data_IF_016430461794
#
_entry.id   IF_016430461794
#
_cell.length_a   1.000
_cell.length_b   1.000
_cell.length_c   1.000
_cell.angle_alpha   90.00
_cell.angle_beta   90.00
_cell.angle_gamma   90.00
#
_symmetry.space_group_name_H-M   'P 1'
#
loop_
_entity.id
_entity.type
_entity.pdbx_description
1 polymer ?
#
# COMPACT_ATOMS: atom_id res chain seq x y z
N UNK A 1 -2.89 43.67 14.59
CA UNK A 1 -2.34 42.49 13.78
C UNK A 1 -2.42 41.27 14.27
N UNK A 2 -3.40 40.66 14.18
CA UNK A 2 -3.61 39.36 14.59
C UNK A 2 -2.50 38.17 13.94
N UNK A 3 -1.96 37.73 14.83
CA UNK A 3 -0.54 36.98 14.74
C UNK A 3 -1.81 35.72 14.43
N UNK A 4 -1.50 35.02 13.13
CA UNK A 4 -2.20 34.00 12.90
C UNK A 4 -1.09 32.64 13.28
N UNK A 5 -1.86 32.22 14.53
CA UNK A 5 -0.51 30.71 15.13
C UNK A 5 -0.71 29.62 13.88
N UNK A 6 0.07 29.01 13.66
CA UNK A 6 -0.08 28.10 12.70
C UNK A 6 0.32 26.76 13.18
N UNK A 7 -0.52 26.05 13.44
CA UNK A 7 -0.70 25.17 13.84
C UNK A 7 0.38 23.73 12.90
N UNK A 8 1.55 23.46 13.18
CA UNK A 8 2.17 22.54 12.26
C UNK A 8 1.36 20.69 12.74
N UNK A 9 1.41 20.25 11.71
CA UNK A 9 0.80 18.52 12.06
C UNK A 9 1.83 17.96 11.23
N UNK A 10 2.08 16.58 12.01
CA UNK A 10 2.80 15.82 11.32
C UNK A 10 1.87 14.65 11.16
N UNK A 11 1.26 13.42 10.17
CA UNK A 11 0.91 12.41 9.52
C UNK A 11 1.70 11.31 9.27
N UNK A 12 1.59 10.62 9.71
CA UNK A 12 1.96 8.95 9.71
C UNK A 12 1.25 7.65 9.84
N UNK A 13 0.92 6.82 9.10
CA UNK A 13 0.27 5.88 9.08
C UNK A 13 1.40 4.33 8.92
N UNK A 14 1.16 3.54 9.78
CA UNK A 14 1.87 2.07 10.01
C UNK A 14 0.80 0.99 9.92
N UNK A 15 1.28 -0.15 8.81
CA UNK A 15 1.07 -1.53 8.62
C UNK A 15 1.69 -2.68 9.64
N UNK A 16 0.89 -3.02 10.73
CA UNK A 16 2.06 -3.62 11.32
C UNK A 16 0.99 -5.26 11.34
N UNK A 17 2.04 -6.90 10.64
CA UNK A 17 1.68 -7.75 10.60
C UNK A 17 2.20 -8.62 11.79
N UNK A 18 1.14 -9.49 11.93
CA UNK A 18 1.85 -10.23 13.30
C UNK A 18 1.36 -11.53 13.15
N UNK A 19 2.44 -12.43 13.14
CA UNK A 19 2.62 -14.20 11.96
C UNK A 19 2.24 -14.60 12.98
N UNK A 20 1.52 -15.79 12.90
CA UNK A 20 1.35 -17.25 14.00
C UNK A 20 -0.28 -16.26 15.04
N UNK A 21 -1.01 -16.03 15.20
CA UNK A 21 -1.28 -14.99 15.75
C UNK A 21 -2.08 -15.77 16.58
N UNK A 22 -2.54 -16.70 16.12
CA UNK A 22 -3.35 -17.90 17.24
C UNK A 22 -2.76 -18.54 18.09
N UNK A 23 -1.34 -18.54 17.73
CA UNK A 23 -0.26 -19.07 18.92
C UNK A 23 0.46 -18.13 19.79
N UNK A 24 -0.30 -16.70 19.85
CA UNK A 24 0.52 -16.16 20.34
C UNK A 24 0.52 -16.11 21.97
N UNK A 25 1.48 -16.20 22.65
CA UNK A 25 1.71 -16.88 24.09
C UNK A 25 1.58 -15.86 25.27
N UNK A 26 0.85 -14.37 24.79
CA UNK A 26 0.43 -13.72 25.60
C UNK A 26 -0.70 -14.46 26.66
N UNK A 27 -0.51 -13.71 28.18
CA UNK A 27 -0.98 -14.13 29.00
C UNK A 27 -2.34 -12.54 29.20
N UNK A 28 -3.09 -12.65 29.74
CA UNK A 28 -4.18 -11.30 30.62
C UNK A 28 -3.39 -10.24 30.97
N UNK A 29 -3.71 -8.44 30.28
CA UNK A 29 -2.80 -7.94 30.59
C UNK A 29 -1.35 -7.75 29.70
N UNK A 30 -0.74 -8.97 28.87
CA UNK A 30 -0.18 -8.70 28.25
C UNK A 30 -0.18 -7.96 27.02
N UNK A 31 0.76 -7.62 26.58
CA UNK A 31 0.85 -7.17 25.34
C UNK A 31 1.76 -7.36 24.25
N UNK A 32 1.70 -7.59 23.05
CA UNK A 32 2.40 -7.09 21.59
C UNK A 32 2.51 -5.51 21.40
N UNK A 33 3.66 -5.40 20.98
CA UNK A 33 3.40 -4.13 20.40
C UNK A 33 4.55 -4.35 19.31
N UNK A 34 4.10 -2.93 18.41
CA UNK A 34 4.45 -3.13 17.00
C UNK A 34 5.73 -2.71 17.09
N UNK A 35 7.08 -2.19 15.84
CA UNK A 35 8.15 -1.26 15.85
C UNK A 35 7.93 -0.02 16.47
N UNK A 36 8.49 1.06 16.61
CA UNK A 36 8.19 2.56 17.40
C UNK A 36 8.73 3.16 15.66
N UNK A 37 7.79 3.66 15.69
CA UNK A 37 7.50 4.77 15.12
C UNK A 37 7.92 6.28 15.63
N UNK A 38 8.01 6.94 14.65
CA UNK A 38 8.50 8.52 14.94
C UNK A 38 7.45 10.22 14.34
N UNK A 39 6.91 10.79 15.05
CA UNK A 39 6.67 11.86 14.43
C UNK A 39 7.55 13.19 15.02
N UNK A 40 7.53 14.29 13.86
CA UNK A 40 8.64 15.61 14.53
C UNK A 40 7.78 16.40 13.86
N UNK A 41 6.63 16.42 14.85
CA UNK A 41 5.70 18.08 14.88
C UNK A 41 6.46 19.18 15.56
N UNK A 42 7.04 19.28 16.39
CA UNK A 42 8.13 20.16 17.00
C UNK A 42 9.07 19.42 17.76
N UNK A 43 9.40 18.15 18.51
CA UNK A 43 10.11 17.24 18.91
C UNK A 43 10.31 16.06 18.42
N UNK A 44 11.27 15.14 18.58
CA UNK A 44 10.88 13.71 18.06
C UNK A 44 9.97 12.87 18.92
N UNK A 45 8.74 12.36 18.59
CA UNK A 45 7.56 11.95 19.44
C UNK A 45 8.33 10.45 18.69
N UNK A 46 7.96 9.45 20.14
CA UNK A 46 8.03 7.96 19.37
C UNK A 46 6.80 7.23 20.14
N UNK A 47 6.40 6.75 18.84
CA UNK A 47 5.30 5.69 18.82
C UNK A 47 5.06 4.52 18.91
N UNK A 48 4.39 3.54 19.42
CA UNK A 48 4.55 2.19 19.02
C UNK A 48 2.61 1.48 18.91
N UNK A 49 1.85 0.99 18.63
CA UNK A 49 0.72 -0.02 18.39
C UNK A 49 0.71 -0.63 19.77
N UNK A 50 -0.23 -1.13 20.35
CA UNK A 50 -0.06 -2.12 21.39
C UNK A 50 -1.38 -3.06 20.98
N UNK A 51 -1.03 -4.31 21.39
CA UNK A 51 -2.59 -5.21 21.46
C UNK A 51 -2.32 -6.09 21.97
N UNK A 52 -3.57 -6.03 22.79
CA UNK A 52 -3.75 -7.00 24.00
C UNK A 52 -4.60 -8.59 23.50
N UNK A 53 -4.15 -9.19 23.43
CA UNK A 53 -4.94 -10.14 22.99
C UNK A 53 -5.58 -10.94 23.36
N UNK A 54 -5.42 -10.91 25.00
CA UNK A 54 -6.45 -11.98 25.24
C UNK A 54 -7.33 -10.89 26.86
N UNK A 55 -7.33 -9.46 25.70
CA UNK A 55 -7.53 -8.16 27.25
C UNK A 55 -6.65 -8.02 28.32
N UNK A 56 -8.06 -6.85 29.30
CA UNK A 56 -7.36 -6.36 30.13
C UNK A 56 -8.31 -6.38 31.28
N UNK A 57 -8.05 -7.24 32.94
CA UNK A 57 -8.95 -7.40 34.16
C UNK A 57 -9.41 -5.90 34.40
N UNK A 58 -8.27 -4.55 34.12
CA UNK A 58 -8.39 -3.48 34.89
C UNK A 58 -9.52 -2.83 34.01
N UNK A 59 -10.12 -3.32 32.68
CA UNK A 59 -10.90 -2.70 31.51
C UNK A 59 -11.96 -3.86 31.50
N UNK A 60 -12.08 -4.81 32.12
CA UNK A 60 -13.48 -5.53 32.06
C UNK A 60 -13.18 -5.86 30.61
N UNK A 61 -12.33 -6.02 30.13
CA UNK A 61 -12.16 -7.06 28.44
C UNK A 61 -11.20 -8.22 28.44
N UNK A 62 -11.61 -9.03 29.52
CA UNK A 62 -11.14 -10.65 29.21
C UNK A 62 -11.40 -11.32 28.35
N UNK A 63 -10.49 -12.05 27.36
CA UNK A 63 -11.19 -12.31 26.15
C UNK A 63 -11.58 -11.68 25.30
N UNK A 64 -11.29 -10.47 24.98
CA UNK A 64 -11.67 -9.42 23.68
C UNK A 64 -9.86 -9.10 23.99
N UNK A 65 -10.05 -8.77 22.34
CA UNK A 65 -8.75 -8.10 21.61
C UNK A 65 -8.96 -6.39 21.91
N UNK A 66 -7.75 -5.97 22.43
CA UNK A 66 -7.54 -4.42 22.32
C UNK A 66 -6.52 -4.02 21.57
N UNK A 67 -7.05 -2.62 20.97
CA UNK A 67 -5.96 -1.87 20.04
C UNK A 67 -5.58 -0.07 20.89
N UNK A 68 -4.57 0.09 20.98
CA UNK A 68 -3.89 1.05 21.81
C UNK A 68 -2.99 2.10 21.01
N UNK A 69 -2.62 3.03 20.43
CA UNK A 69 -1.90 4.11 20.43
C UNK A 69 -1.27 4.14 21.96
N UNK A 70 0.65 3.89 21.62
CA UNK A 70 1.28 4.29 23.00
C UNK A 70 2.75 5.48 22.50
N UNK A 71 2.22 6.59 23.32
CA UNK A 71 3.70 7.42 23.31
C UNK A 71 5.29 6.50 24.29
N UNK A 72 5.90 6.47 23.70
CA UNK A 72 7.34 5.83 24.14
C UNK A 72 8.75 7.23 24.65
N UNK A 73 8.31 7.99 23.95
CA UNK A 73 9.18 9.08 23.93
C UNK A 73 9.49 9.39 25.93
N UNK A 74 9.92 10.11 26.69
CA UNK A 74 10.18 10.46 27.41
C UNK A 74 10.26 12.32 27.78
N UNK A 75 9.81 12.64 26.68
CA UNK A 75 9.54 14.12 26.76
C UNK A 75 8.20 14.20 27.02
N UNK A 76 8.18 15.20 28.29
CA UNK A 76 7.24 16.33 28.90
C UNK A 76 6.32 16.78 28.00
N UNK A 77 6.19 17.02 26.86
CA UNK A 77 5.63 17.57 26.07
C UNK A 77 3.98 17.38 25.74
N UNK A 78 3.25 17.95 25.97
CA UNK A 78 1.46 17.55 25.68
C UNK A 78 1.53 17.47 24.06
N UNK A 79 1.08 16.54 23.43
CA UNK A 79 0.35 16.28 21.89
C UNK A 79 -1.21 16.45 21.86
N UNK A 80 -1.40 16.95 20.86
CA UNK A 80 -2.69 16.91 20.44
C UNK A 80 -2.81 15.93 19.32
N UNK A 81 -3.20 14.57 19.61
CA UNK A 81 -3.16 13.33 18.27
C UNK A 81 -4.81 13.02 17.85
N UNK A 82 -4.46 13.29 16.56
CA UNK A 82 -5.85 12.08 16.43
C UNK A 82 -5.39 11.17 15.62
N UNK A 83 -5.86 9.92 15.82
CA UNK A 83 -5.51 8.56 15.28
C UNK A 83 -6.93 7.71 14.75
N UNK A 84 -6.25 6.81 14.35
CA UNK A 84 -7.45 5.61 13.16
C UNK A 84 -6.05 4.15 13.71
N UNK A 85 -6.89 3.71 14.62
CA UNK A 85 -6.38 2.17 14.15
C UNK A 85 -7.39 0.97 14.05
N UNK A 86 -7.33 0.46 12.86
CA UNK A 86 -8.17 -0.77 12.59
C UNK A 86 -7.49 -2.18 12.30
N UNK A 87 -7.93 -2.96 12.21
CA UNK A 87 -7.96 -4.59 11.53
C UNK A 87 -7.90 -4.45 10.21
N UNK A 88 -7.26 -5.14 9.40
CA UNK A 88 -7.60 -4.84 8.17
C UNK A 88 -7.45 -6.21 7.85
N UNK A 89 -8.64 -6.36 6.86
CA UNK A 89 -9.03 -8.11 6.30
C UNK A 89 -8.37 -8.52 4.98
N UNK A 90 -8.86 -9.93 4.95
CA UNK A 90 -7.85 -10.40 3.87
C UNK A 90 -7.74 -9.76 2.36
N UNK A 91 -8.59 -8.24 2.09
CA UNK A 91 -8.65 -7.78 0.98
C UNK A 91 -8.24 -6.12 1.54
N UNK A 92 -7.49 -5.96 2.62
CA UNK A 92 -6.92 -4.80 2.95
C UNK A 92 -7.96 -3.43 3.34
N UNK A 93 -9.19 -3.71 3.77
CA UNK A 93 -10.32 -3.11 3.70
C UNK A 93 -10.33 -2.77 5.51
N UNK A 94 -10.44 -1.87 6.24
CA UNK A 94 -10.75 -1.19 7.33
C UNK A 94 -11.44 -2.37 8.27
N UNK A 95 -11.74 -2.84 9.47
CA UNK A 95 -12.66 -3.45 9.90
C UNK A 95 -12.31 -3.43 11.18
N UNK A 96 -13.42 -2.89 12.29
CA UNK A 96 -13.41 -2.91 14.01
C UNK A 96 -12.33 -1.53 14.21
N UNK A 97 -12.93 -0.13 13.48
CA UNK A 97 -11.99 0.97 13.47
C UNK A 97 -12.30 1.62 14.89
N UNK A 98 -11.26 1.88 15.39
CA UNK A 98 -11.19 3.03 16.37
C UNK A 98 -10.50 4.01 15.76
N UNK A 99 -11.31 4.95 15.88
CA UNK A 99 -10.66 6.88 16.06
C UNK A 99 -10.79 7.30 17.61
N UNK A 100 -9.94 8.63 17.31
CA UNK A 100 -10.12 9.45 18.28
C UNK A 100 -9.06 10.41 18.78
N UNK A 101 -9.76 11.70 19.59
CA UNK A 101 -8.45 12.76 19.31
C UNK A 101 -8.33 12.91 21.01
N UNK A 102 -6.97 12.77 21.39
CA UNK A 102 -6.55 12.93 22.36
C UNK A 102 -5.48 13.68 22.79
N UNK A 103 -5.51 14.33 23.86
CA UNK A 103 -3.88 14.69 24.66
C UNK A 103 -3.39 13.60 24.72
N UNK A 104 -2.44 13.07 24.14
CA UNK A 104 -1.46 12.52 25.29
C UNK A 104 -0.42 13.59 25.93
N UNK A 105 -0.15 13.14 27.48
CA UNK A 105 0.47 13.85 28.39
C UNK A 105 1.40 13.00 29.13
N UNK A 106 3.05 13.42 28.98
CA UNK A 106 4.10 12.57 29.62
C UNK A 106 4.41 11.26 29.02
N UNK A 107 5.40 10.84 29.53
CA UNK A 107 6.05 9.06 28.78
C UNK A 107 5.02 8.08 29.49
N UNK A 108 4.60 7.41 28.61
CA UNK A 108 3.89 5.82 29.11
C UNK A 108 2.19 5.56 28.67
N UNK A 109 2.17 6.87 28.28
CA UNK A 109 0.40 7.29 27.52
C UNK A 109 -0.20 6.41 26.58
N UNK A 110 -0.93 5.61 26.58
CA UNK A 110 -1.58 4.96 25.58
C UNK A 110 -3.20 5.43 26.26
N UNK A 111 -3.99 5.16 24.71
CA UNK A 111 -5.12 5.57 24.11
C UNK A 111 -5.39 4.25 23.31
N UNK A 112 -7.15 4.00 23.51
CA UNK A 112 -7.63 3.09 22.49
C UNK A 112 -8.84 2.76 22.79
N UNK A 113 -8.74 1.25 22.76
CA UNK A 113 -10.34 0.68 23.09
C UNK A 113 -9.69 -0.48 23.55
N UNK A 114 -10.22 -1.33 24.55
CA UNK A 114 -9.58 -2.26 25.61
C UNK A 114 -10.80 -3.56 24.89
N UNK A 115 -11.87 -2.87 24.37
CA UNK A 115 -12.94 -4.22 23.42
C UNK A 115 -12.81 -4.10 22.35
N UNK A 116 -12.00 -4.18 21.03
CA UNK A 116 -12.29 -3.96 19.68
C UNK A 116 -13.09 -5.10 18.81
N UNK A 117 -12.88 -6.68 19.43
CA UNK A 117 -13.25 -7.60 19.19
C UNK A 117 -13.57 -9.06 19.98
N UNK A 118 -14.37 -9.84 20.30
CA UNK A 118 -13.66 -11.02 21.33
C UNK A 118 -13.04 -12.26 20.51
N UNK A 119 -11.96 -12.43 20.89
CA UNK A 119 -11.14 -13.70 20.48
C UNK A 119 -11.52 -14.94 19.83
N UNK A 120 -12.35 -14.86 20.40
CA UNK A 120 -13.23 -16.27 19.94
C UNK A 120 -13.29 -16.53 18.20
N UNK A 121 -14.45 -15.32 18.66
CA UNK A 121 -15.14 -14.58 17.10
C UNK A 121 -13.31 -14.52 15.81
N UNK A 122 -12.84 -14.02 16.56
CA UNK A 122 -11.57 -13.99 15.72
C UNK A 122 -10.94 -15.12 15.04
N UNK A 123 -10.75 -15.91 15.91
CA UNK A 123 -10.25 -17.16 15.67
C UNK A 123 -11.08 -18.09 15.39
N UNK A 124 -12.29 -17.59 15.28
CA UNK A 124 -13.37 -18.86 14.75
C UNK A 124 -13.95 -17.94 13.51
N UNK A 125 -15.30 -17.34 13.70
CA UNK A 125 -16.03 -16.88 12.71
C UNK A 125 -15.28 -16.01 11.82
N UNK A 126 -14.42 -15.17 12.51
CA UNK A 126 -13.83 -14.12 11.16
C UNK A 126 -12.42 -14.49 11.12
N UNK A 127 -12.17 -16.03 11.24
CA UNK A 127 -10.82 -16.48 10.65
C UNK A 127 -10.65 -16.05 9.41
N UNK A 128 -11.25 -16.50 8.58
CA UNK A 128 -11.02 -16.57 7.00
C UNK A 128 -10.71 -15.07 6.38
N UNK A 129 -11.85 -13.96 7.38
CA UNK A 129 -11.89 -12.73 6.62
C UNK A 129 -11.02 -11.85 7.06
N UNK A 130 -10.12 -11.90 8.45
CA UNK A 130 -9.09 -11.43 9.28
C UNK A 130 -7.60 -11.89 9.14
N UNK A 131 -7.61 -13.34 9.37
CA UNK A 131 -6.41 -14.12 9.83
C UNK A 131 -5.51 -14.81 8.32
N UNK A 132 -5.88 -14.30 7.83
CA UNK A 132 -5.09 -15.20 6.11
C UNK A 132 -3.45 -15.87 7.02
N UNK A 133 -3.22 -17.07 6.55
CA UNK A 133 -2.27 -18.08 6.76
C UNK A 133 -1.80 -17.72 8.66
N UNK A 134 -3.34 -17.25 9.08
CA UNK A 134 -2.92 -16.94 11.00
C UNK A 134 -2.05 -15.73 11.29
N UNK A 135 -1.92 -14.62 9.63
CA UNK A 135 -1.35 -13.46 10.56
C UNK A 135 -2.32 -12.29 10.15
N UNK A 136 -2.38 -11.81 11.47
CA UNK A 136 -3.41 -10.24 11.75
C UNK A 136 -2.35 -9.49 11.54
N UNK A 137 -3.60 -8.12 10.56
CA UNK A 137 -2.91 -7.25 10.31
C UNK A 137 -3.60 -5.94 10.63
N UNK A 138 -2.65 -5.24 11.65
CA UNK A 138 -3.50 -4.06 12.19
C UNK A 138 -2.59 -2.54 11.60
N UNK A 139 -2.97 -1.85 11.16
CA UNK A 139 -3.18 -0.52 10.58
C UNK A 139 -3.19 0.92 11.42
N UNK A 140 -2.32 1.52 11.96
CA UNK A 140 -2.49 2.82 12.46
C UNK A 140 -2.32 3.91 11.66
N UNK A 141 -2.91 5.15 11.47
CA UNK A 141 -2.86 6.33 11.20
C UNK A 141 -2.98 7.09 12.52
N UNK A 142 -1.89 8.18 12.39
CA UNK A 142 -1.88 9.15 13.19
C UNK A 142 -1.50 10.67 12.96
N UNK A 143 -2.15 11.10 13.24
CA UNK A 143 -1.78 13.37 13.33
C UNK A 143 -1.65 13.99 14.32
N UNK A 144 -0.29 14.33 14.41
CA UNK A 144 0.29 14.57 15.29
C UNK A 144 -0.03 16.58 15.51
N UNK A 145 -0.48 17.02 16.24
CA UNK A 145 -0.55 18.78 15.98
C UNK A 145 0.26 19.61 17.46
N UNK A 146 1.39 20.07 17.33
CA UNK A 146 1.79 21.08 18.15
C UNK A 146 1.78 22.27 17.86
N UNK A 147 1.87 23.56 18.89
CA UNK A 147 1.11 24.82 18.85
C UNK A 147 2.66 25.34 19.19
N UNK A 148 3.25 25.90 18.04
CA UNK A 148 4.22 26.44 17.74
C UNK A 148 4.50 27.64 19.21
N UNK A 149 5.13 27.33 20.73
CA UNK A 149 5.35 28.31 21.64
C UNK A 149 6.89 28.73 21.50
N UNK A 150 7.15 30.36 20.77
CA UNK A 150 8.02 30.74 21.62
C UNK A 150 9.47 30.64 20.72
N UNK A 151 10.00 31.76 19.82
CA UNK A 151 11.30 31.54 19.14
C UNK A 151 12.60 32.02 20.34
N UNK A 152 13.16 31.23 20.83
CA UNK A 152 14.25 31.17 21.31
C UNK A 152 15.60 30.96 20.25
N UNK A 153 16.33 31.53 19.81
CA UNK A 153 17.53 31.23 19.30
C UNK A 153 18.74 30.84 20.61
N UNK A 154 19.51 29.52 20.65
CA UNK A 154 20.34 29.32 20.48
C UNK A 154 21.30 27.64 20.72
N UNK A 155 22.30 27.20 20.26
CA UNK A 155 23.31 26.44 20.24
C UNK A 155 22.95 24.82 19.77
N UNK A 156 22.76 24.34 18.80
CA UNK A 156 23.06 23.23 18.48
C UNK A 156 24.83 22.83 18.67
N UNK A 157 24.26 21.71 19.68
CA UNK A 157 25.31 20.59 19.81
C UNK A 157 24.86 19.54 19.14
N UNK A 158 25.58 18.78 17.96
CA UNK A 158 25.69 17.83 17.52
C UNK A 158 26.54 16.54 18.24
N UNK A 159 25.23 15.77 18.45
CA UNK A 159 25.92 14.35 18.85
C UNK A 159 25.47 13.46 18.00
N UNK A 160 26.56 12.91 17.08
CA UNK A 160 26.39 11.51 16.26
C UNK A 160 26.49 10.37 17.19
N UNK A 161 25.13 10.01 16.71
CA UNK A 161 24.98 8.71 17.22
C UNK A 161 24.67 7.80 15.95
N UNK A 162 25.16 7.20 15.34
CA UNK A 162 24.66 6.18 14.30
C UNK A 162 22.89 5.62 14.56
N UNK A 163 22.02 6.42 14.50
CA UNK A 163 21.07 5.89 14.30
C UNK A 163 20.56 4.91 12.94
N UNK A 164 20.04 3.78 12.63
CA UNK A 164 19.79 3.90 11.23
C UNK A 164 18.69 4.42 10.65
N UNK A 165 18.48 4.48 9.56
CA UNK A 165 17.89 5.39 8.82
C UNK A 165 16.04 5.07 9.25
N UNK A 166 15.25 5.59 9.88
CA UNK A 166 13.89 5.75 9.81
C UNK A 166 12.79 6.00 8.74
N UNK A 167 11.94 5.16 8.90
CA UNK A 167 11.33 5.01 7.65
C UNK A 167 10.42 6.49 7.32
N UNK A 168 10.64 7.70 8.07
CA UNK A 168 10.42 9.18 7.94
C UNK A 168 11.45 9.28 7.02
N UNK A 169 12.48 8.97 7.18
CA UNK A 169 13.65 9.48 5.73
C UNK A 169 13.20 9.22 4.16
N UNK A 170 12.16 7.97 4.04
CA UNK A 170 11.80 7.38 3.19
C UNK A 170 10.59 8.34 2.27
N UNK A 171 9.93 8.56 3.32
CA UNK A 171 8.44 9.30 2.74
C UNK A 171 9.19 10.94 2.33
N UNK A 172 9.96 11.74 3.02
CA UNK A 172 10.65 12.70 2.73
C UNK A 172 11.74 12.46 1.27
N UNK A 173 12.53 11.43 1.10
CA UNK A 173 12.82 11.31 0.12
C UNK A 173 11.61 10.79 -1.10
N UNK A 174 10.66 10.17 -0.97
CA UNK A 174 10.07 10.74 -1.84
C UNK A 174 9.05 11.18 -2.53
N UNK A 175 8.60 12.81 -1.28
CA UNK A 175 8.43 13.77 -1.71
C UNK A 175 9.03 14.66 -2.28
N UNK A 176 10.47 14.41 -1.84
CA UNK A 176 11.73 15.51 -2.45
C UNK A 176 11.58 15.14 -4.30
N UNK A 177 11.53 13.19 -4.68
CA UNK A 177 11.57 13.05 -5.78
C UNK A 177 10.47 13.30 -6.38
N UNK A 178 8.82 13.32 -5.71
CA UNK A 178 7.87 14.24 -6.08
C UNK A 178 7.98 15.34 -6.89
N UNK A 179 8.40 16.47 -6.26
CA UNK A 179 8.83 18.05 -5.89
C UNK A 179 9.82 17.92 -7.19
N UNK A 180 10.51 17.21 -7.59
CA UNK A 180 11.89 17.34 -8.55
C UNK A 180 10.83 16.85 -10.11
N UNK A 181 10.17 15.76 -9.71
CA UNK A 181 9.22 15.21 -11.13
C UNK A 181 8.31 16.47 -11.55
N UNK A 182 7.67 16.83 -10.75
CA UNK A 182 6.58 17.89 -10.89
C UNK A 182 7.03 19.19 -11.38
N UNK A 183 8.24 19.74 -11.00
CA UNK A 183 9.30 21.15 -11.28
C UNK A 183 9.95 20.73 -12.75
N UNK A 184 9.91 19.82 -13.13
CA UNK A 184 11.05 19.28 -14.05
C UNK A 184 12.18 20.03 -14.46
N UNK A 185 12.72 20.74 -13.31
CA UNK A 185 14.08 20.89 -13.28
C UNK A 185 15.30 19.97 -13.88
N UNK A 186 16.40 20.56 -14.83
CA UNK A 186 17.19 19.33 -14.79
C UNK A 186 16.97 18.15 -15.51
N UNK A 187 15.84 18.16 -16.29
CA UNK A 187 15.96 16.83 -17.21
C UNK A 187 16.92 17.13 -18.14
N UNK A 188 17.34 15.64 -18.35
CA UNK A 188 18.44 15.60 -19.58
C UNK A 188 17.88 14.43 -20.73
N UNK A 189 16.26 13.77 -20.41
CA UNK A 189 15.56 13.26 -21.64
C UNK A 189 14.11 13.38 -21.18
N UNK A 190 13.63 13.35 -22.80
CA UNK A 190 11.93 12.99 -22.90
C UNK A 190 11.45 12.13 -22.98
N UNK A 191 10.30 11.94 -22.77
CA UNK A 191 9.96 10.65 -22.81
C UNK A 191 8.74 10.77 -23.80
N UNK A 192 7.98 10.55 -24.91
CA UNK A 192 6.97 11.30 -25.83
C UNK A 192 5.76 9.98 -26.34
N UNK A 193 4.70 10.41 -25.48
CA UNK A 193 3.69 9.70 -26.42
C UNK A 193 3.28 10.46 -27.87
N UNK A 194 2.08 9.75 -28.28
CA UNK A 194 1.47 10.62 -29.33
C UNK A 194 0.90 11.94 -29.72
N UNK A 195 0.71 12.10 -27.96
CA UNK A 195 0.03 13.16 -27.63
C UNK A 195 0.86 13.71 -26.83
N UNK A 196 1.78 13.82 -26.00
CA UNK A 196 2.29 14.68 -24.72
C UNK A 196 3.85 14.19 -24.80
N UNK A 197 4.19 15.01 -24.06
CA UNK A 197 5.63 15.36 -23.85
C UNK A 197 5.92 15.02 -22.34
N UNK A 198 7.01 14.32 -21.26
CA UNK A 198 7.34 13.85 -20.28
C UNK A 198 8.48 14.20 -20.31
N UNK A 199 9.14 15.24 -19.84
CA UNK A 199 10.69 15.93 -19.31
C UNK A 199 10.68 14.73 -18.10
N UNK A 200 12.31 14.02 -18.55
CA UNK A 200 12.83 13.18 -17.18
C UNK A 200 14.07 13.09 -16.83
N UNK A 201 14.66 12.09 -15.83
CA UNK A 201 16.05 12.21 -15.80
C UNK A 201 16.31 10.96 -16.36
N UNK A 202 17.49 10.70 -17.15
CA UNK A 202 17.94 9.24 -17.48
C UNK A 202 18.48 8.43 -15.97
N UNK A 203 19.38 9.17 -15.52
CA UNK A 203 19.41 8.62 -14.14
C UNK A 203 18.72 7.87 -13.09
N UNK A 204 17.41 8.93 -12.99
CA UNK A 204 16.32 8.02 -12.17
C UNK A 204 15.33 6.80 -12.61
N UNK A 205 15.42 7.34 -14.59
CA UNK A 205 14.85 6.07 -14.87
C UNK A 205 15.78 4.78 -15.49
N UNK A 206 17.23 5.12 -15.56
CA UNK A 206 18.03 3.79 -15.56
C UNK A 206 18.01 3.08 -13.78
N UNK A 207 18.56 4.13 -13.25
CA UNK A 207 18.31 3.48 -11.64
C UNK A 207 17.14 2.44 -11.26
N UNK A 208 15.72 3.03 -12.02
CA UNK A 208 14.56 2.15 -11.10
C UNK A 208 13.99 1.19 -12.46
N UNK A 209 14.49 0.68 -13.60
CA UNK A 209 14.48 0.00 -14.78
C UNK A 209 15.32 -0.62 -15.63
N UNK A 210 15.42 -1.33 -15.30
CA UNK A 210 16.92 -2.30 -16.47
C UNK A 210 17.06 -2.29 -18.00
N UNK A 211 15.44 -1.84 -18.20
CA UNK A 211 15.01 -1.55 -19.86
C UNK A 211 15.66 -0.32 -19.78
N UNK A 212 15.56 0.79 -19.04
CA UNK A 212 16.36 2.04 -19.57
C UNK A 212 17.71 2.03 -19.33
N UNK A 213 17.93 1.51 -18.64
CA UNK A 213 19.64 1.65 -18.17
C UNK A 213 19.83 1.12 -19.75
N UNK A 214 19.49 -0.28 -19.59
CA UNK A 214 19.89 -0.91 -20.96
C UNK A 214 19.87 0.14 -22.56
N UNK A 215 19.05 1.03 -22.63
CA UNK A 215 18.67 1.81 -23.22
C UNK A 215 19.34 2.97 -23.14
N UNK A 216 19.99 3.09 -22.48
CA UNK A 216 20.70 4.17 -22.13
C UNK A 216 22.52 4.30 -22.38
N UNK A 217 22.80 2.29 -22.12
CA UNK A 217 24.05 2.08 -22.36
C UNK A 217 24.32 1.90 -23.25
N UNK A 218 23.87 1.15 -24.34
CA UNK A 218 23.65 0.43 -25.33
C UNK A 218 23.94 1.20 -26.43
N UNK A 219 24.61 1.32 -27.91
CA UNK A 219 24.91 2.32 -29.09
C UNK A 219 23.44 2.04 -29.76
N UNK A 220 22.46 2.22 -29.16
CA UNK A 220 20.82 2.27 -29.64
C UNK A 220 21.06 4.30 -30.22
N UNK A 221 20.10 4.33 -30.92
CA UNK A 221 19.85 6.08 -31.13
C UNK A 221 19.46 6.72 -30.15
N UNK A 222 18.75 6.17 -28.94
CA UNK A 222 18.05 6.80 -28.08
C UNK A 222 19.66 7.36 -27.23
N UNK A 223 20.16 6.95 -27.30
CA UNK A 223 21.78 6.75 -26.29
C UNK A 223 22.48 8.82 -26.83
N UNK A 224 22.12 8.92 -28.06
CA UNK A 224 22.45 9.96 -28.77
C UNK A 224 20.78 10.93 -29.05
N UNK A 225 20.40 10.39 -29.05
CA UNK A 225 18.85 11.03 -28.67
C UNK A 225 18.49 12.12 -27.45
N UNK A 226 17.56 12.90 -27.17
CA UNK A 226 17.50 13.75 -25.82
C UNK A 226 16.09 13.23 -25.76
N UNK A 227 15.16 12.18 -26.44
CA UNK A 227 14.32 11.59 -26.66
C UNK A 227 13.78 10.42 -27.22
N UNK A 228 12.43 9.81 -26.77
CA UNK A 228 12.15 8.20 -27.30
C UNK A 228 10.56 8.62 -27.60
N UNK A 229 10.19 7.89 -28.70
CA UNK A 229 8.63 8.09 -28.88
C UNK A 229 8.29 6.80 -28.59
N UNK A 230 7.21 6.79 -27.65
CA UNK A 230 6.62 5.45 -27.01
C UNK A 230 5.10 5.93 -27.34
N UNK A 231 4.40 5.06 -28.67
CA UNK A 231 3.21 5.19 -28.99
C UNK A 231 2.39 4.34 -28.98
N UNK A 232 2.64 3.39 -27.93
CA UNK A 232 1.70 2.18 -27.28
C UNK A 232 1.45 2.45 -26.02
N UNK A 233 1.40 3.55 -25.03
CA UNK A 233 1.10 4.18 -24.05
C UNK A 233 0.15 5.78 -24.09
N UNK A 234 -1.09 5.02 -23.63
CA UNK A 234 -1.94 6.32 -23.23
C UNK A 234 -1.03 7.29 -22.45
N UNK A 235 -0.70 8.29 -22.81
CA UNK A 235 -0.45 9.51 -22.11
C UNK A 235 -0.41 9.93 -20.42
N UNK A 236 -1.78 9.10 -19.63
CA UNK A 236 -1.99 9.10 -18.51
C UNK A 236 -1.22 8.02 -17.65
N UNK A 237 -1.15 6.56 -18.55
CA UNK A 237 -0.81 5.85 -17.84
C UNK A 237 0.93 6.22 -17.61
N UNK A 238 1.92 6.36 -18.73
CA UNK A 238 2.88 7.22 -18.86
C UNK A 238 2.98 8.20 -17.41
N UNK A 239 2.76 9.05 -17.63
CA UNK A 239 2.49 9.92 -16.31
C UNK A 239 2.48 9.34 -14.81
N UNK A 240 1.90 8.40 -14.59
CA UNK A 240 1.54 7.32 -13.18
C UNK A 240 3.01 6.72 -13.18
N UNK A 241 3.27 5.68 -14.68
CA UNK A 241 4.33 5.13 -14.44
C UNK A 241 5.46 6.42 -13.82
N UNK A 242 5.91 7.31 -14.77
CA UNK A 242 6.47 8.00 -13.94
C UNK A 242 6.85 8.34 -12.73
N UNK A 243 5.66 9.15 -12.20
CA UNK A 243 5.74 9.44 -10.85
C UNK A 243 5.56 7.83 -10.01
N UNK A 244 5.31 6.91 -10.32
CA UNK A 244 5.61 5.84 -9.54
C UNK A 244 7.40 5.96 -9.99
N UNK A 245 7.98 5.52 -10.68
CA UNK A 245 9.53 5.49 -10.81
C UNK A 245 10.05 6.20 -9.71
N UNK A 246 9.53 7.59 -10.14
CA UNK A 246 10.21 8.61 -8.71
C UNK A 246 9.61 8.43 -7.73
N UNK A 247 8.95 8.65 -7.20
CA UNK A 247 8.23 8.12 -5.62
C UNK A 247 8.18 6.86 -4.71
N UNK A 248 7.92 6.02 -6.00
CA UNK A 248 7.89 4.31 -5.66
C UNK A 248 5.65 3.91 -5.54
N UNK A 249 5.29 4.93 -5.52
CA UNK A 249 3.82 5.26 -5.00
C UNK A 249 3.05 5.07 -6.17
N UNK A 250 1.71 4.43 -6.40
CA UNK A 250 0.64 5.68 -7.77
C UNK A 250 -0.43 6.01 -6.35
N UNK A 251 -0.43 6.90 -7.04
CA UNK A 251 -1.74 7.95 -6.29
C UNK A 251 -3.20 7.58 -6.70
N UNK A 252 -3.56 6.80 -7.49
CA UNK A 252 -5.22 6.86 -7.24
C UNK A 252 -5.25 5.54 -8.82
N UNK A 253 -5.59 3.99 -8.00
CA UNK A 253 -5.06 2.90 -9.09
C UNK A 253 -7.41 3.00 -9.12
N UNK A 254 -7.46 3.17 -10.16
CA UNK A 254 -8.64 2.42 -11.02
C UNK A 254 -8.38 1.22 -11.80
N UNK A 255 -9.16 0.21 -12.06
CA UNK A 255 -9.11 -0.99 -12.81
C UNK A 255 -8.02 -0.32 -14.10
N UNK A 256 -8.84 -0.15 -15.17
CA UNK A 256 -7.94 0.37 -16.10
C UNK A 256 -7.04 0.92 -16.25
N UNK A 257 -6.40 1.79 -15.12
CA UNK A 257 -5.29 2.19 -14.88
C UNK A 257 -4.32 0.73 -14.66
N UNK A 258 -4.70 0.08 -13.55
CA UNK A 258 -3.93 -1.27 -13.35
C UNK A 258 -3.77 -1.83 -14.07
N UNK A 259 -4.96 -2.37 -15.06
CA UNK A 259 -4.29 -3.26 -16.61
C UNK A 259 -3.15 -2.73 -17.39
N UNK A 260 -3.44 -0.98 -17.40
CA UNK A 260 -2.36 -0.02 -18.35
C UNK A 260 -1.17 0.15 -17.27
N UNK A 261 -0.62 0.17 -16.72
CA UNK A 261 0.26 -0.03 -15.64
C UNK A 261 1.02 -1.12 -15.44
N UNK A 262 0.24 -2.47 -15.48
CA UNK A 262 0.99 -3.81 -15.45
C UNK A 262 1.25 -3.98 -16.98
N UNK A 263 0.73 -3.09 -17.89
CA UNK A 263 1.53 -3.64 -19.34
C UNK A 263 3.04 -2.78 -19.35
N UNK A 264 2.91 -1.41 -18.86
CA UNK A 264 3.67 -0.58 -18.63
C UNK A 264 4.63 -1.53 -17.93
N UNK A 265 4.45 -1.53 -16.78
CA UNK A 265 5.34 -2.41 -15.51
C UNK A 265 5.84 -4.09 -16.17
N UNK A 266 5.72 -4.67 -16.79
CA UNK A 266 6.10 -5.68 -17.84
C UNK A 266 6.88 -5.17 -18.76
N UNK A 267 6.70 -4.49 -19.93
CA UNK A 267 7.83 -4.03 -20.41
C UNK A 267 8.97 -3.04 -20.29
N UNK A 268 8.27 -2.03 -18.91
CA UNK A 268 9.66 -1.61 -18.56
C UNK A 268 10.66 -2.35 -17.26
N UNK A 269 10.15 -3.47 -17.33
CA UNK A 269 10.75 -4.19 -15.94
C UNK A 269 10.81 -3.50 -14.49
N UNK A 270 9.37 -3.66 -14.45
CA UNK A 270 9.16 -2.63 -13.06
C UNK A 270 8.40 -4.05 -12.10
N UNK A 271 9.17 -4.68 -11.40
CA UNK A 271 8.63 -5.79 -11.04
C UNK A 271 7.57 -5.69 -9.46
N UNK A 272 7.86 -4.29 -8.68
CA UNK A 272 6.80 -4.31 -7.63
C UNK A 272 5.95 -3.75 -7.87
N UNK A 273 6.00 -3.16 -9.37
CA UNK A 273 4.76 -2.28 -9.91
C UNK A 273 3.60 -3.02 -10.66
N UNK A 274 4.16 -4.27 -11.15
CA UNK A 274 3.46 -5.33 -11.66
C UNK A 274 3.03 -5.85 -10.67
N UNK A 275 3.94 -6.60 -9.43
CA UNK A 275 3.11 -7.21 -8.22
C UNK A 275 1.89 -6.25 -7.99
N UNK A 276 1.92 -4.69 -7.61
CA UNK A 276 1.10 -4.02 -7.37
C UNK A 276 -0.13 -4.31 -7.87
N UNK A 277 -0.10 -4.04 -9.30
CA UNK A 277 -1.45 -3.76 -10.45
C UNK A 277 -2.22 -5.40 -10.57
N UNK A 278 -1.15 -6.57 -10.19
CA UNK A 278 -1.89 -7.67 -10.49
C UNK A 278 -2.43 -7.83 -9.20
N UNK A 279 -2.38 -7.86 -8.13
CA UNK A 279 -3.19 -7.28 -6.54
C UNK A 279 -4.17 -6.93 -6.73
N UNK A 280 -3.98 -5.57 -6.88
CA UNK A 280 -4.86 -4.50 -7.34
C UNK A 280 -6.37 -5.15 -8.41
N UNK A 281 -5.69 -5.92 -9.06
CA UNK A 281 -6.85 -6.42 -10.18
C UNK A 281 -7.55 -7.88 -9.60
N UNK A 282 -6.65 -8.66 -8.92
CA UNK A 282 -6.96 -9.46 -8.36
C UNK A 282 -8.15 -9.39 -6.97
N UNK A 283 -7.74 -8.21 -6.39
CA UNK A 283 -8.70 -8.05 -5.03
C UNK A 283 -9.62 -6.83 -5.46
N UNK A 284 -10.15 -6.72 -6.80
CA UNK A 284 -11.27 -6.13 -7.36
C UNK A 284 -11.97 -6.64 -8.56
N UNK A 285 -11.44 -8.35 -8.71
CA UNK A 285 -12.60 -8.88 -9.37
C UNK A 285 -13.85 -9.47 -9.74
N UNK A 286 -14.18 -8.87 -10.52
CA UNK A 286 -15.67 -9.06 -11.10
C UNK A 286 -16.40 -9.84 -12.17
N UNK A 287 -17.58 -10.27 -12.33
CA UNK A 287 -18.00 -10.74 -13.14
C UNK A 287 -17.92 -10.05 -14.62
N UNK A 288 -18.07 -8.59 -14.45
CA UNK A 288 -17.38 -7.53 -15.50
C UNK A 288 -16.20 -7.39 -15.88
N UNK A 289 -15.55 -7.78 -14.70
CA UNK A 289 -14.09 -7.47 -15.64
C UNK A 289 -12.90 -8.75 -15.70
N UNK A 290 -13.53 -10.22 -15.48
CA UNK A 290 -12.86 -10.82 -15.43
C UNK A 290 -12.43 -11.47 -16.69
N UNK A 291 -12.92 -11.14 -17.95
CA UNK A 291 -12.43 -11.61 -19.08
C UNK A 291 -10.96 -10.93 -19.45
N UNK A 292 -10.97 -9.34 -18.99
CA UNK A 292 -10.22 -8.76 -18.98
C UNK A 292 -8.58 -8.85 -18.58
N UNK A 293 -8.91 -9.28 -16.78
CA UNK A 293 -8.25 -10.29 -16.25
C UNK A 293 -7.67 -11.48 -16.51
N UNK A 294 -8.46 -12.17 -16.83
CA UNK A 294 -8.36 -13.71 -17.90
C UNK A 294 -7.10 -13.35 -19.09
N UNK A 295 -7.39 -12.39 -19.94
CA UNK A 295 -6.99 -12.20 -21.36
C UNK A 295 -5.27 -11.34 -21.01
N UNK A 296 -5.05 -10.87 -19.72
CA UNK A 296 -3.92 -10.26 -19.43
C UNK A 296 -3.00 -11.08 -18.97
N UNK A 297 -3.90 -12.09 -17.99
CA UNK A 297 -3.13 -13.33 -17.30
C UNK A 297 -2.58 -14.40 -18.11
N UNK A 298 -3.16 -14.32 -19.91
CA UNK A 298 -2.65 -14.87 -20.17
C UNK A 298 -1.73 -14.62 -21.63
N UNK A 299 -1.70 -13.52 -21.59
CA UNK A 299 -0.93 -12.70 -22.22
C UNK A 299 0.41 -12.37 -21.53
N UNK A 300 0.42 -12.29 -20.08
CA UNK A 300 1.68 -12.14 -19.78
C UNK A 300 2.04 -13.35 -19.42
N UNK A 301 1.70 -14.48 -19.22
CA UNK A 301 1.82 -15.96 -18.79
C UNK A 301 2.03 -15.43 -17.21
N UNK A 302 1.09 -15.15 -16.74
CA UNK A 302 0.67 -14.93 -15.11
C UNK A 302 -0.24 -16.03 -14.31
N UNK A 303 0.61 -17.40 -14.03
CA UNK A 303 -0.15 -18.67 -13.72
C UNK A 303 -0.93 -18.32 -12.58
N UNK A 304 -0.35 -17.44 -11.46
CA UNK A 304 -1.34 -17.23 -9.87
C UNK A 304 -2.49 -16.51 -10.92
N UNK A 305 -3.03 -15.44 -11.59
CA UNK A 305 -4.10 -14.42 -12.24
C UNK A 305 -4.74 -15.53 -12.97
N UNK A 306 -4.26 -16.58 -14.02
CA UNK A 306 -4.89 -17.73 -14.34
C UNK A 306 -5.82 -18.52 -13.58
N UNK A 307 -5.02 -19.02 -12.05
CA UNK A 307 -5.61 -19.89 -11.45
C UNK A 307 -6.96 -19.33 -10.81
N UNK A 308 -6.75 -17.85 -10.38
CA UNK A 308 -7.24 -17.71 -9.70
C UNK A 308 -8.86 -16.90 -10.83
N UNK A 309 -8.63 -16.32 -11.82
CA UNK A 309 -9.38 -16.26 -13.32
C UNK A 309 -10.51 -17.88 -12.87
N UNK A 310 -9.65 -18.56 -13.42
CA UNK A 310 -10.50 -20.17 -13.42
C UNK A 310 -11.47 -20.29 -12.40
N UNK A 311 -10.96 -20.19 -10.79
CA UNK A 311 -11.81 -20.47 -9.85
C UNK A 311 -13.21 -19.72 -9.91
N UNK A 312 -12.55 -18.43 -10.28
CA UNK A 312 -13.67 -17.13 -9.90
C UNK A 312 -14.57 -17.61 -11.36
N UNK A 313 -14.32 -17.58 -12.30
CA UNK A 313 -15.36 -18.31 -13.17
C UNK A 313 -16.10 -19.72 -12.88
N UNK A 314 -15.71 -20.58 -12.67
CA UNK A 314 -16.14 -21.76 -11.88
C UNK A 314 -17.20 -21.37 -11.16
N UNK A 315 -17.00 -20.23 -10.41
CA UNK A 315 -18.73 -20.22 -9.28
C UNK A 315 -19.48 -19.23 -9.89
N UNK A 316 -18.75 -18.42 -10.80
CA UNK A 316 -19.76 -17.24 -11.46
C UNK A 316 -20.29 -17.36 -13.18
N UNK A 317 -20.04 -18.84 -13.44
CA UNK A 317 -20.36 -19.16 -15.15
C UNK A 317 -21.40 -18.53 -15.60
N UNK A 318 -22.72 -18.69 -15.39
CA UNK A 318 -23.95 -18.62 -16.07
C UNK A 318 -24.05 -16.86 -15.74
N UNK A 319 -23.45 -16.15 -14.90
CA UNK A 319 -23.47 -14.97 -15.19
C UNK A 319 -22.50 -14.19 -16.27
N UNK A 320 -21.12 -14.75 -16.03
CA UNK A 320 -19.80 -14.14 -17.24
C UNK A 320 -20.34 -14.66 -18.81
N UNK A 321 -20.89 -15.28 -18.56
CA UNK A 321 -21.59 -16.29 -20.26
C UNK A 321 -22.66 -15.11 -20.63
N UNK A 322 -23.32 -14.52 -19.73
CA UNK A 322 -24.38 -13.50 -20.53
C UNK A 322 -23.95 -12.59 -20.73
N UNK A 323 -22.55 -11.81 -20.70
CA UNK A 323 -21.86 -10.90 -20.43
C UNK A 323 -21.13 -10.45 -22.31
N UNK A 324 -21.24 -9.15 -22.77
CA UNK A 324 -20.91 -8.65 -23.66
C UNK A 324 -19.14 -8.93 -23.93
N UNK A 325 -18.89 -8.86 -22.66
CA UNK A 325 -16.71 -9.21 -22.78
C UNK A 325 -16.53 -10.62 -22.79
N UNK A 326 -17.67 -11.67 -22.96
CA UNK A 326 -17.57 -12.71 -22.78
C UNK A 326 -17.58 -13.07 -23.90
N UNK A 327 -18.45 -12.04 -25.15
CA UNK A 327 -18.69 -12.76 -26.06
C UNK A 327 -17.69 -12.01 -27.29
N UNK A 328 -17.08 -10.72 -26.63
CA UNK A 328 -15.38 -10.51 -27.15
C UNK A 328 -14.04 -11.09 -26.61
N UNK A 329 -14.38 -11.86 -25.59
CA UNK A 329 -13.19 -12.65 -25.22
C UNK A 329 -13.42 -13.63 -26.53
N UNK A 330 -14.72 -14.51 -26.94
CA UNK A 330 -14.94 -15.63 -27.59
C UNK A 330 -13.94 -15.10 -29.37
N UNK A 331 -14.53 -14.08 -29.56
CA UNK A 331 -14.02 -13.74 -30.44
C UNK A 331 -12.53 -13.40 -30.90
N UNK A 332 -11.69 -12.65 -29.84
CA UNK A 332 -10.41 -12.42 -30.12
C UNK A 332 -9.27 -12.77 -29.38
N UNK A 333 -9.89 -14.02 -27.99
CA UNK A 333 -8.67 -15.00 -27.40
C UNK A 333 -9.74 -16.05 -27.02
N UNK A 334 -10.12 -16.99 -28.45
CA UNK A 334 -11.27 -18.59 -28.27
C UNK A 334 -10.04 -19.17 -27.50
N UNK A 335 -8.90 -19.03 -27.22
CA UNK A 335 -8.02 -19.89 -26.79
C UNK A 335 -8.07 -20.20 -24.88
N UNK A 336 -7.94 -18.74 -24.77
CA UNK A 336 -8.31 -18.27 -23.15
C UNK A 336 -9.80 -18.77 -22.45
N UNK A 337 -10.73 -18.60 -23.61
CA UNK A 337 -12.37 -18.91 -23.64
C UNK A 337 -12.40 -20.09 -23.13
N UNK A 338 -11.80 -20.90 -24.12
CA UNK A 338 -11.62 -22.41 -24.60
C UNK A 338 -11.17 -23.10 -22.65
N UNK A 339 -9.85 -22.45 -22.49
CA UNK A 339 -9.21 -22.77 -21.02
C UNK A 339 -10.42 -22.72 -19.47
N UNK A 340 -10.88 -21.58 -20.17
CA UNK A 340 -12.34 -21.19 -19.14
C UNK A 340 -12.75 -21.94 -18.53
N UNK A 341 -13.51 -22.57 -20.07
CA UNK A 341 -14.57 -23.52 -20.58
C UNK A 341 -14.58 -25.00 -20.02
N UNK A 342 -13.35 -25.35 -20.22
CA UNK A 342 -12.26 -26.33 -19.65
C UNK A 342 -12.33 -26.65 -18.08
N UNK A 343 -12.57 -25.64 -17.03
CA UNK A 343 -12.74 -26.24 -16.06
C UNK A 343 -14.56 -26.75 -15.31
N UNK A 344 -15.41 -25.85 -16.27
CA UNK A 344 -16.76 -26.34 -16.12
C UNK A 344 -16.81 -27.66 -16.54
N UNK A 345 -16.06 -28.13 -17.76
CA UNK A 345 -16.21 -29.75 -18.08
C UNK A 345 -15.71 -31.06 -17.10
N UNK A 346 -14.65 -30.61 -16.76
CA UNK A 346 -14.03 -30.88 -15.81
C UNK A 346 -14.92 -31.04 -14.22
N UNK A 347 -15.35 -29.93 -13.63
CA UNK A 347 -16.05 -30.03 -12.78
C UNK A 347 -17.31 -31.04 -12.71
N UNK A 348 -18.43 -31.35 -14.16
CA UNK A 348 -18.98 -31.93 -14.25
C UNK A 348 -18.39 -33.43 -14.18
N UNK A 349 -17.34 -34.41 -14.55
CA UNK A 349 -16.55 -35.50 -14.76
C UNK A 349 -16.44 -35.90 -13.37
N UNK A 350 -16.71 -35.39 -12.06
CA UNK A 350 -16.12 -35.41 -10.88
C UNK A 350 -17.65 -35.87 -9.75
N UNK A 351 -18.21 -35.80 -10.35
CA UNK A 351 -19.65 -35.98 -9.68
C UNK A 351 -20.48 -36.86 -10.44
N UNK A 352 -20.29 -38.28 -10.98
CA UNK A 352 -20.85 -39.24 -11.98
C UNK A 352 -20.04 -40.01 -11.48
#
# INVERSE_FOLDING_TARGET
MDRIKEIVTDHRSVLWTIQNFSLCPTDVNEYLQSPEFTTRSSSVTIWAVRIYPKGQTECNSVGKIGLFIHKSSSETEVHHVRYKICLKDVYGRDRYVVKSEQLFKGNGTSWGRASVIDREVLLGVKREELLQNDTLRVYCEITVGCIDGNNSTEGAKRSNSLSTPSICCLDALSSNFETLYESKKWCDFTLQTVEQKFPAHRIILAARSTVFAAMFEHDMQEQHSDSVLIPDIEASILDDMLRYIYTGTVQIMTFSKALGLFACADKYNLDELKIMCKKFMLDHLSVDNLCEVAMVADLYNELEMKEVAKSFFARNASQILATNNWEELLEDRPHTASQLLEVIASGYTSKS
#
